data_IF_934061610220
#
_entry.id   IF_934061610220
#
_cell.length_a   1.000
_cell.length_b   1.000
_cell.length_c   1.000
_cell.angle_alpha   90.00
_cell.angle_beta   90.00
_cell.angle_gamma   90.00
#
_symmetry.space_group_name_H-M   'P 1'
#
loop_
_entity.id
_entity.type
_entity.pdbx_description
1 polymer ?
#
# COMPACT_ATOMS: atom_id res chain seq x y z
N UNK A 1 -16.14 3.31 -15.44
CA UNK A 1 -14.83 2.98 -14.68
C UNK A 1 -14.12 3.61 -15.49
N UNK A 2 -12.94 3.64 -15.03
CA UNK A 2 -11.39 4.01 -15.97
C UNK A 2 -10.39 3.42 -15.24
N UNK A 3 -9.90 2.85 -16.37
CA UNK A 3 -8.73 1.78 -15.08
C UNK A 3 -7.34 1.75 -16.13
N UNK A 4 -6.28 1.81 -15.96
CA UNK A 4 -5.10 1.68 -16.46
C UNK A 4 -3.83 1.15 -15.51
N UNK A 5 -3.59 0.35 -15.86
CA UNK A 5 -2.74 -0.94 -14.71
C UNK A 5 -1.66 -1.52 -16.28
N UNK A 6 -0.54 -2.17 -15.66
CA UNK A 6 0.30 -2.78 -16.75
C UNK A 6 1.54 -1.43 -16.87
N UNK A 7 2.35 -1.88 -17.62
CA UNK A 7 3.79 -1.28 -18.30
C UNK A 7 3.51 0.19 -18.60
N UNK A 8 4.50 0.70 -19.06
CA UNK A 8 4.77 2.01 -19.69
C UNK A 8 4.59 1.55 -21.06
N UNK A 9 4.02 2.10 -22.16
CA UNK A 9 4.20 1.90 -23.61
C UNK A 9 4.93 2.58 -24.15
N UNK A 10 6.80 2.30 -24.81
CA UNK A 10 7.35 2.80 -25.64
C UNK A 10 7.28 2.79 -26.86
N UNK A 11 6.89 3.72 -27.68
CA UNK A 11 7.20 3.85 -29.04
C UNK A 11 8.50 4.06 -29.85
N UNK A 12 9.22 4.64 -29.50
CA UNK A 12 10.11 5.15 -30.36
C UNK A 12 11.56 4.76 -29.57
N UNK A 13 11.55 4.66 -27.78
CA UNK A 13 12.33 4.83 -27.20
C UNK A 13 12.95 3.67 -26.83
N UNK A 14 13.08 2.45 -27.32
CA UNK A 14 13.46 1.32 -27.00
C UNK A 14 15.25 1.71 -27.25
N UNK A 15 16.06 1.24 -26.07
CA UNK A 15 17.65 1.22 -26.16
C UNK A 15 18.36 2.75 -26.36
N UNK A 16 17.32 3.88 -25.59
CA UNK A 16 17.86 4.79 -25.33
C UNK A 16 18.69 5.33 -24.04
N UNK A 17 18.83 3.97 -23.22
CA UNK A 17 19.65 4.18 -21.88
C UNK A 17 18.43 4.69 -20.97
N UNK A 18 17.79 5.09 -20.83
CA UNK A 18 16.65 5.75 -20.02
C UNK A 18 15.55 4.73 -19.47
N UNK A 19 15.34 4.63 -18.10
CA UNK A 19 14.55 4.06 -17.03
C UNK A 19 13.39 4.11 -17.65
N UNK A 20 12.63 2.91 -17.74
CA UNK A 20 11.34 2.85 -18.21
C UNK A 20 10.60 1.55 -16.94
N UNK A 21 9.56 2.08 -16.72
CA UNK A 21 9.09 1.31 -15.07
C UNK A 21 7.82 1.75 -14.56
N UNK A 22 7.05 0.65 -13.63
CA UNK A 22 6.24 1.49 -12.80
C UNK A 22 6.56 1.31 -11.33
N UNK A 23 6.19 2.59 -10.26
CA UNK A 23 6.44 2.67 -9.28
C UNK A 23 5.24 2.17 -8.93
N UNK A 24 5.35 1.11 -7.99
CA UNK A 24 3.72 0.64 -7.50
C UNK A 24 3.16 1.47 -6.49
N UNK A 25 2.28 1.66 -6.46
CA UNK A 25 1.41 2.52 -4.76
C UNK A 25 0.46 1.82 -4.40
N UNK A 26 0.62 1.58 -2.84
CA UNK A 26 -0.24 0.73 -2.53
C UNK A 26 -0.53 1.63 -1.02
N UNK A 27 -2.17 1.42 -0.64
CA UNK A 27 -2.65 1.86 0.92
C UNK A 27 -2.37 0.62 1.34
N UNK A 28 -1.38 0.87 2.82
CA UNK A 28 -1.21 -0.26 3.63
C UNK A 28 -1.83 0.43 5.47
N UNK A 29 -2.06 -0.42 5.99
CA UNK A 29 -2.45 -0.19 7.94
C UNK A 29 -1.14 -0.13 7.91
N UNK A 30 -0.84 0.60 8.91
CA UNK A 30 0.73 1.11 10.04
C UNK A 30 0.05 -0.12 11.44
N UNK A 31 1.73 0.62 12.20
CA UNK A 31 1.05 0.01 13.47
C UNK A 31 -0.42 0.39 14.20
N UNK A 32 -0.84 0.27 15.12
CA UNK A 32 -2.40 0.75 15.53
C UNK A 32 -1.31 1.88 17.04
N UNK A 33 -2.39 3.03 16.66
CA UNK A 33 -1.68 3.51 18.30
C UNK A 33 -3.01 3.50 19.12
N UNK A 34 -2.82 3.30 20.31
CA UNK A 34 -3.25 3.55 21.58
C UNK A 34 -4.09 4.77 21.31
N UNK A 35 -5.19 4.72 21.82
CA UNK A 35 -5.98 5.92 22.31
C UNK A 35 -5.48 6.81 23.61
N UNK A 36 -5.51 6.23 24.73
CA UNK A 36 -5.21 6.41 25.95
C UNK A 36 -3.89 5.37 26.73
N UNK A 37 -3.42 5.65 27.82
CA UNK A 37 -2.46 5.07 28.77
C UNK A 37 -2.94 3.74 29.25
N UNK A 38 -4.46 3.85 29.45
CA UNK A 38 -4.89 2.42 30.18
C UNK A 38 -5.09 0.97 28.56
N UNK A 39 -5.20 1.82 27.62
CA UNK A 39 -5.12 1.41 26.34
C UNK A 39 -4.31 0.57 25.81
N UNK A 40 -2.77 1.26 26.32
CA UNK A 40 -1.41 0.85 25.96
C UNK A 40 -1.64 -0.60 26.20
N UNK A 41 -1.83 -1.17 27.58
CA UNK A 41 -1.60 -2.21 28.14
C UNK A 41 -2.98 -3.21 27.52
N UNK A 42 -3.45 -3.25 27.01
CA UNK A 42 -4.55 -3.75 26.76
C UNK A 42 -3.91 -4.72 25.21
N UNK A 43 -4.61 -5.91 24.96
CA UNK A 43 -4.40 -6.36 24.00
C UNK A 43 -5.06 -6.46 22.69
N UNK A 44 -4.24 -6.34 21.49
CA UNK A 44 -4.53 -5.99 20.03
C UNK A 44 -5.63 -6.45 20.07
N UNK A 45 -7.33 -5.93 19.75
CA UNK A 45 -8.11 -7.06 19.06
C UNK A 45 -7.84 -7.60 17.92
N UNK A 46 -8.30 -8.77 17.45
CA UNK A 46 -8.38 -9.62 16.66
C UNK A 46 -8.70 -8.70 15.38
N UNK A 47 -9.74 -8.03 15.20
CA UNK A 47 -10.39 -7.28 14.08
C UNK A 47 -9.60 -6.12 13.71
N UNK A 48 -8.69 -5.99 14.53
CA UNK A 48 -7.70 -4.79 14.12
C UNK A 48 -6.45 -5.37 13.80
N UNK A 49 -5.88 -6.53 14.19
CA UNK A 49 -5.16 -7.59 13.76
C UNK A 49 -5.19 -7.43 12.02
N UNK A 50 -6.39 -8.11 12.29
CA UNK A 50 -6.93 -8.54 10.62
C UNK A 50 -7.31 -7.27 9.64
N UNK A 51 -7.81 -6.22 10.13
CA UNK A 51 -7.74 -5.25 9.31
C UNK A 51 -5.98 -4.56 9.05
N UNK A 52 -5.38 -4.49 9.87
CA UNK A 52 -3.79 -4.29 9.32
C UNK A 52 -3.41 -5.22 8.17
N UNK A 53 -3.70 -6.75 8.70
CA UNK A 53 -3.44 -7.77 7.39
C UNK A 53 -3.61 -7.69 6.18
N UNK A 54 -4.86 -7.06 5.98
CA UNK A 54 -6.02 -6.66 4.94
C UNK A 54 -6.71 -5.64 5.24
N UNK A 55 -6.03 -4.27 4.70
CA UNK A 55 -6.39 -3.28 5.06
C UNK A 55 -7.80 -2.81 3.95
N UNK A 56 -8.94 -2.25 3.79
CA UNK A 56 -9.89 -2.06 2.69
C UNK A 56 -9.61 -1.20 2.10
N UNK A 57 -9.04 -0.84 0.87
CA UNK A 57 -9.21 0.28 0.18
C UNK A 57 -9.78 0.95 -0.71
#
# INVERSE_FOLDING_TARGET
MKIRTGMPHDDEGTGTGVWSGVIPLHLVAGEPIAADEESQNLPIPQSVKEFRANPKG
#
